data_IF_207393964948
#
_entry.id   IF_207393964948
#
_cell.length_a   1.000
_cell.length_b   1.000
_cell.length_c   1.000
_cell.angle_alpha   90.00
_cell.angle_beta   90.00
_cell.angle_gamma   90.00
#
_symmetry.space_group_name_H-M   'P 1'
#
loop_
_entity.id
_entity.type
_entity.pdbx_description
1 polymer ?
#
# COMPACT_ATOMS: atom_id res chain seq x y z
N UNK A 1 3.90 5.56 9.88
CA UNK A 1 4.92 5.52 8.71
C UNK A 1 5.99 4.94 8.74
N UNK A 2 5.50 3.94 8.01
CA UNK A 2 6.90 2.89 7.02
C UNK A 2 7.50 3.33 5.85
N UNK A 3 8.66 3.80 5.33
CA UNK A 3 8.81 4.16 4.54
C UNK A 3 9.93 2.68 4.10
N UNK A 4 10.24 2.46 2.78
CA UNK A 4 10.94 1.63 2.09
C UNK A 4 11.96 2.18 1.12
N UNK A 5 13.46 2.12 1.28
CA UNK A 5 13.85 2.89 0.49
C UNK A 5 13.92 2.00 -1.41
N UNK A 6 14.41 3.02 -2.62
CA UNK A 6 14.40 2.81 -3.71
C UNK A 6 15.31 1.45 -3.77
N UNK A 7 16.33 1.49 -3.15
CA UNK A 7 17.44 -0.33 -2.82
C UNK A 7 16.68 -1.14 -2.77
N UNK A 8 15.54 -1.28 -1.43
CA UNK A 8 15.00 -2.49 -1.14
C UNK A 8 13.61 -2.55 -1.94
N UNK A 9 13.28 -1.56 -2.54
CA UNK A 9 11.95 -1.51 -3.78
C UNK A 9 12.82 -2.45 -4.54
N UNK A 10 13.85 -2.33 -5.60
CA UNK A 10 14.60 -2.90 -6.38
C UNK A 10 14.71 -4.23 -5.93
N UNK A 11 15.68 -4.41 -4.85
CA UNK A 11 15.71 -5.40 -4.17
C UNK A 11 14.48 -6.85 -4.33
N UNK A 12 13.16 -6.09 -3.74
CA UNK A 12 11.96 -6.45 -3.75
C UNK A 12 11.40 -6.77 -5.15
N UNK A 13 11.54 -6.45 -5.99
CA UNK A 13 11.07 -6.48 -7.47
C UNK A 13 12.18 -8.03 -8.13
N UNK A 14 12.97 -8.15 -7.71
CA UNK A 14 13.84 -9.09 -7.83
C UNK A 14 13.33 -10.38 -7.55
N UNK A 15 13.50 -9.99 -6.13
CA UNK A 15 12.55 -11.21 -5.23
C UNK A 15 11.40 -11.75 -5.71
N UNK A 16 9.90 -10.85 -6.26
CA UNK A 16 8.79 -10.85 -6.61
C UNK A 16 8.48 -10.73 -8.15
N UNK A 17 9.91 -11.40 -8.71
CA UNK A 17 9.80 -11.04 -10.46
C UNK A 17 8.68 -11.83 -10.88
N UNK A 18 8.31 -13.06 -10.56
CA UNK A 18 7.17 -13.93 -10.92
C UNK A 18 5.80 -13.54 -10.45
N UNK A 19 5.79 -12.66 -9.69
CA UNK A 19 4.29 -12.04 -9.07
C UNK A 19 3.82 -10.62 -9.56
N UNK A 20 3.24 -10.89 -11.08
CA UNK A 20 3.05 -9.47 -11.58
C UNK A 20 2.27 -8.58 -10.71
N UNK A 21 1.04 -8.79 -9.56
CA UNK A 21 0.62 -8.22 -8.92
C UNK A 21 1.37 -7.77 -8.06
N UNK A 22 2.37 -8.35 -7.96
CA UNK A 22 3.33 -7.82 -6.41
C UNK A 22 4.26 -6.23 -7.08
N UNK A 23 4.66 -6.69 -8.27
CA UNK A 23 5.47 -5.30 -8.99
C UNK A 23 4.73 -4.21 -8.93
N UNK A 24 3.32 -5.01 -9.36
CA UNK A 24 2.83 -3.48 -9.61
C UNK A 24 1.80 -2.52 -8.20
N UNK A 25 2.21 -3.17 -7.47
CA UNK A 25 2.01 -3.00 -5.94
C UNK A 25 3.32 -1.85 -5.34
N UNK A 26 4.51 -2.56 -5.83
CA UNK A 26 5.67 -1.99 -6.00
C UNK A 26 6.32 -0.76 -6.72
N UNK A 27 5.34 -0.63 -7.84
CA UNK A 27 5.10 0.72 -8.62
C UNK A 27 4.55 1.48 -7.87
N UNK A 28 3.21 1.37 -7.15
CA UNK A 28 2.78 2.15 -6.09
C UNK A 28 3.43 2.55 -5.08
N UNK A 29 4.18 1.40 -4.70
CA UNK A 29 4.78 1.94 -3.59
C UNK A 29 6.07 2.48 -3.49
N UNK A 30 6.33 3.08 -5.31
CA UNK A 30 7.63 3.96 -5.74
C UNK A 30 7.03 5.10 -5.94
N UNK A 31 6.09 5.29 -6.56
CA UNK A 31 5.10 6.42 -7.12
C UNK A 31 5.38 7.33 -5.55
N UNK A 32 4.66 6.54 -4.19
CA UNK A 32 4.45 7.08 -3.23
C UNK A 32 5.64 7.58 -2.29
N UNK A 33 6.94 7.48 -2.78
CA UNK A 33 8.14 8.03 -2.10
C UNK A 33 8.46 6.46 -1.01
N UNK A 34 7.96 5.27 -1.52
CA UNK A 34 7.94 4.43 -0.47
C UNK A 34 7.08 4.15 0.87
N UNK A 35 6.11 5.38 0.72
CA UNK A 35 5.63 5.08 2.02
C UNK A 35 4.17 4.07 1.48
N UNK A 36 4.38 3.12 2.28
CA UNK A 36 3.82 1.89 2.63
C UNK A 36 2.07 2.57 3.19
N UNK A 37 2.21 3.41 4.18
CA UNK A 37 0.75 3.69 4.48
C UNK A 37 -0.27 4.10 3.78
N UNK A 38 0.21 4.80 3.07
CA UNK A 38 -0.20 5.90 1.79
C UNK A 38 -0.84 4.93 0.81
N UNK A 39 0.50 3.91 0.13
CA UNK A 39 0.24 3.15 -1.28
C UNK A 39 -0.41 1.97 -0.60
N UNK A 40 -0.36 1.86 0.42
CA UNK A 40 -2.02 0.55 0.39
C UNK A 40 -2.96 0.78 1.02
N UNK A 41 -3.40 2.31 1.07
CA UNK A 41 -4.54 2.76 1.19
C UNK A 41 -4.87 2.90 -0.56
N UNK A 42 -4.25 3.74 -1.65
CA UNK A 42 -4.60 3.75 -3.02
C UNK A 42 -4.90 2.23 -3.72
N UNK A 43 -3.93 0.91 -3.10
CA UNK A 43 -4.06 -0.15 -3.44
C UNK A 43 -5.30 -0.55 -3.31
N UNK A 44 -5.74 -0.50 -1.73
CA UNK A 44 -6.95 -0.91 -1.59
C UNK A 44 -8.50 -0.21 -2.09
N UNK A 45 -8.07 0.95 -2.18
CA UNK A 45 -8.66 2.07 -3.24
C UNK A 45 -9.31 1.36 -4.68
N UNK A 46 -8.11 0.89 -4.95
CA UNK A 46 -8.44 0.66 -6.60
C UNK A 46 -9.05 -0.94 -6.53
N UNK A 47 -8.47 -1.39 -5.48
CA UNK A 47 -8.77 -3.07 -4.95
C UNK A 47 -10.57 -3.08 -4.84
N UNK A 48 -11.26 -1.96 -4.85
CA UNK A 48 -12.50 -1.43 -4.23
C UNK A 48 -12.79 -1.73 -2.87
N UNK A 49 -11.84 -1.92 -2.39
CA UNK A 49 -11.82 -1.91 -0.59
C UNK A 49 -12.04 -0.03 -0.36
N UNK A 50 -13.25 0.09 -0.35
CA UNK A 50 -13.47 1.09 0.42
C UNK A 50 -13.69 0.80 2.14
N UNK A 51 -12.35 0.56 2.87
CA UNK A 51 -12.65 1.24 4.21
C UNK A 51 -13.29 2.68 4.45
N UNK A 52 -14.22 2.30 4.88
CA UNK A 52 -15.08 3.83 5.82
C UNK A 52 -13.90 4.67 6.47
N UNK A 53 -13.13 5.53 6.42
CA UNK A 53 -12.34 5.85 7.27
C UNK A 53 -12.75 5.68 9.07
N UNK A 54 -14.33 6.22 8.43
CA UNK A 54 -15.31 6.31 10.03
C UNK A 54 -15.79 5.21 11.02
N UNK A 55 -15.19 3.90 10.52
CA UNK A 55 -15.49 3.31 11.56
C UNK A 55 -14.88 3.18 13.45
N UNK A 56 -14.29 4.39 13.01
CA UNK A 56 -14.11 5.00 14.70
C UNK A 56 -15.19 5.54 15.51
N UNK A 57 -15.81 6.52 14.45
CA UNK A 57 -16.66 7.53 14.79
C UNK A 57 -18.17 6.86 15.53
N UNK A 58 -18.19 5.74 15.50
CA UNK A 58 -19.86 5.36 15.90
C UNK A 58 -19.89 4.39 16.95
N UNK A 59 -18.86 3.85 17.86
CA UNK A 59 -19.19 3.17 19.22
C UNK A 59 -19.15 4.00 20.27
N UNK A 60 -19.18 5.19 20.34
CA UNK A 60 -19.49 6.38 21.43
C UNK A 60 -20.91 6.92 21.41
N UNK A 61 -22.24 6.15 20.53
CA UNK A 61 -23.11 6.54 20.97
C UNK A 61 -24.07 5.15 22.09
N UNK A 62 -23.75 5.06 22.56
CA UNK A 62 -24.76 4.58 23.81
C UNK A 62 -24.66 5.19 25.29
#
# INVERSE_FOLDING_TARGET
MITITPEEIENFRSQLADYPEALAALDEIEEDEGDLEYATGIIALEAGMRESRDKKKNWLKD
#
